data_IF_725988216264
#
_entry.id   IF_725988216264
#
_cell.length_a   1.000
_cell.length_b   1.000
_cell.length_c   1.000
_cell.angle_alpha   90.00
_cell.angle_beta   90.00
_cell.angle_gamma   90.00
#
_symmetry.space_group_name_H-M   'P 1'
#
loop_
_entity.id
_entity.type
_entity.pdbx_description
1 polymer ?
#
# COMPACT_ATOMS: atom_id res chain seq x y z
N UNK A 1 -65.18 14.84 9.84
CA UNK A 1 -64.91 14.15 10.87
C UNK A 1 -63.25 13.36 10.40
N UNK A 2 -62.47 13.27 11.49
CA UNK A 2 -61.06 12.67 11.22
C UNK A 2 -61.00 11.69 11.54
N UNK A 3 -60.15 10.51 11.06
CA UNK A 3 -59.36 9.37 11.51
C UNK A 3 -58.17 9.08 10.58
N UNK A 4 -56.78 9.34 11.26
CA UNK A 4 -55.59 8.41 11.65
C UNK A 4 -55.43 8.35 10.00
N UNK A 5 -54.05 9.04 9.95
CA UNK A 5 -52.70 8.83 9.33
C UNK A 5 -52.17 7.81 10.41
N UNK A 6 -51.59 6.89 9.52
CA UNK A 6 -50.64 5.77 9.40
C UNK A 6 -49.09 5.99 9.23
N UNK A 7 -48.18 6.29 9.83
CA UNK A 7 -46.83 6.58 9.74
C UNK A 7 -46.08 5.41 10.11
N UNK A 8 -45.91 4.45 8.86
CA UNK A 8 -44.90 3.25 9.26
C UNK A 8 -43.51 3.92 9.52
N UNK A 9 -43.28 3.55 10.52
CA UNK A 9 -41.72 4.27 11.08
C UNK A 9 -41.03 2.76 10.86
N UNK A 10 -40.13 2.46 9.54
CA UNK A 10 -38.92 1.53 9.26
C UNK A 10 -37.86 1.95 10.14
N UNK A 11 -37.73 0.72 11.11
CA UNK A 11 -36.67 1.22 12.03
C UNK A 11 -35.05 0.76 11.14
N UNK A 12 -34.54 1.36 11.13
CA UNK A 12 -33.07 0.97 9.78
C UNK A 12 -32.29 0.51 11.46
N UNK A 13 -32.16 -1.01 11.76
CA UNK A 13 -30.91 -1.35 11.84
C UNK A 13 -29.50 -0.74 11.63
N UNK A 14 -29.05 0.12 11.92
CA UNK A 14 -27.82 0.67 11.85
C UNK A 14 -26.83 -0.34 12.30
N UNK A 15 -26.35 -1.27 10.89
CA UNK A 15 -25.34 -3.00 11.18
C UNK A 15 -23.99 -1.78 12.04
N UNK A 16 -23.65 -1.51 13.36
CA UNK A 16 -22.47 -1.01 13.65
C UNK A 16 -21.35 -2.22 13.46
N UNK A 17 -21.31 -2.22 12.70
CA UNK A 17 -20.01 -2.81 12.15
C UNK A 17 -19.05 -2.27 12.91
N UNK A 18 -17.89 -2.39 14.26
CA UNK A 18 -16.70 -2.09 14.61
C UNK A 18 -15.75 -1.65 12.93
N UNK A 19 -15.99 -0.67 12.81
CA UNK A 19 -14.18 -0.06 12.20
C UNK A 19 -13.42 -0.75 12.98
N UNK A 20 -13.02 -1.84 12.04
CA UNK A 20 -11.75 -1.90 12.99
C UNK A 20 -10.62 -1.01 12.57
N UNK A 21 -10.28 -0.32 13.62
CA UNK A 21 -9.49 0.81 13.69
C UNK A 21 -7.54 0.33 13.18
N UNK A 22 -8.04 0.42 11.45
CA UNK A 22 -7.10 0.11 10.61
C UNK A 22 -5.50 0.86 11.32
N UNK A 23 -5.47 2.03 11.98
CA UNK A 23 -4.19 2.64 12.75
C UNK A 23 -4.02 2.37 14.09
N UNK A 24 -4.94 0.75 14.13
CA UNK A 24 -4.29 0.56 15.65
C UNK A 24 -3.06 -0.39 15.58
N UNK A 25 -2.19 -0.12 17.08
CA UNK A 25 -0.91 -0.50 16.74
C UNK A 25 -0.62 -2.20 16.92
N UNK A 26 -1.95 -3.10 17.37
CA UNK A 26 -2.25 -4.12 17.19
C UNK A 26 -3.18 -4.46 15.55
N UNK A 27 -3.52 -3.76 15.07
CA UNK A 27 -4.04 -3.90 13.50
C UNK A 27 -3.34 -4.94 12.76
N UNK A 28 -4.04 -6.26 12.54
CA UNK A 28 -2.98 -6.54 11.23
C UNK A 28 -3.86 -6.26 10.00
N UNK A 29 -3.16 -6.27 8.88
CA UNK A 29 -4.15 -5.77 7.41
C UNK A 29 -4.46 -6.88 6.87
N UNK A 30 -6.07 -6.99 6.56
CA UNK A 30 -6.21 -7.81 5.33
C UNK A 30 -5.92 -7.62 4.09
N UNK A 31 -5.93 -8.16 3.06
CA UNK A 31 -5.96 -8.35 1.70
C UNK A 31 -6.77 -6.85 1.06
N UNK A 32 -8.16 -7.17 1.65
CA UNK A 32 -8.99 -5.99 1.10
C UNK A 32 -8.21 -4.80 2.01
N UNK A 33 -7.76 -4.20 2.63
CA UNK A 33 -7.17 -3.16 2.99
C UNK A 33 -5.84 -2.58 2.70
N UNK A 34 -5.46 -3.31 1.52
CA UNK A 34 -4.46 -3.09 0.45
C UNK A 34 -4.79 -1.97 -0.77
N UNK A 35 -4.03 -0.89 -0.17
CA UNK A 35 -3.75 0.18 -1.13
C UNK A 35 -3.23 0.16 -2.30
N UNK A 36 -3.65 -0.16 -3.94
CA UNK A 36 -2.42 -0.18 -4.77
C UNK A 36 -2.36 0.74 -5.86
N UNK A 37 -1.43 0.99 -6.15
CA UNK A 37 -0.76 2.06 -7.08
C UNK A 37 -0.24 1.61 -8.48
N UNK A 38 -0.53 1.17 -9.79
CA UNK A 38 1.06 0.73 -10.87
C UNK A 38 1.42 1.78 -11.03
N UNK A 39 2.72 1.72 -10.54
CA UNK A 39 4.14 2.46 -11.32
C UNK A 39 5.30 1.67 -12.40
N UNK A 40 5.76 2.39 -13.01
CA UNK A 40 6.73 1.91 -13.83
C UNK A 40 7.61 3.55 -14.51
N UNK A 41 8.54 2.45 -14.70
CA UNK A 41 10.10 3.49 -14.81
C UNK A 41 9.56 4.55 -15.90
N UNK A 42 10.02 5.81 -16.08
CA UNK A 42 9.58 6.50 -16.99
C UNK A 42 11.17 6.68 -17.81
N UNK A 43 11.32 7.05 -19.17
CA UNK A 43 12.25 7.02 -19.79
C UNK A 43 13.68 7.72 -19.58
N UNK A 44 12.84 9.01 -18.58
CA UNK A 44 13.75 10.12 -17.92
C UNK A 44 14.21 9.53 -16.87
N UNK A 45 13.82 8.83 -16.21
CA UNK A 45 14.37 8.01 -15.04
C UNK A 45 15.55 7.42 -14.34
N UNK A 46 16.25 8.62 -14.21
CA UNK A 46 18.16 7.93 -13.68
C UNK A 46 17.48 6.96 -12.20
N UNK A 47 17.10 7.38 -11.13
CA UNK A 47 16.98 6.91 -10.12
C UNK A 47 16.13 5.97 -9.80
N UNK A 48 15.52 5.28 -10.42
CA UNK A 48 14.54 3.95 -10.43
C UNK A 48 15.07 3.33 -8.93
N UNK A 49 14.40 2.54 -8.32
CA UNK A 49 15.18 1.77 -7.37
C UNK A 49 15.08 0.42 -7.51
N UNK A 50 14.02 0.21 -8.09
CA UNK A 50 13.39 -1.66 -8.56
C UNK A 50 14.35 -2.02 -9.67
N UNK A 51 14.64 -3.21 -9.89
CA UNK A 51 15.29 -4.16 -10.65
C UNK A 51 13.55 -4.29 -11.52
N UNK A 52 12.69 -4.86 -11.55
CA UNK A 52 11.57 -4.50 -12.10
C UNK A 52 11.14 -3.09 -12.85
N UNK A 53 11.21 -3.30 -13.80
CA UNK A 53 10.87 -1.60 -14.76
C UNK A 53 9.01 -1.46 -14.30
N UNK A 54 8.31 -2.09 -14.13
CA UNK A 54 6.69 -1.59 -13.20
C UNK A 54 7.14 -2.78 -12.35
N UNK A 55 5.68 -2.43 -11.39
CA UNK A 55 5.24 -2.96 -10.47
C UNK A 55 3.73 -2.03 -9.87
N UNK A 56 3.77 -2.79 -8.37
CA UNK A 56 2.34 -2.08 -7.62
C UNK A 56 3.48 -1.59 -6.84
N UNK A 57 3.13 -0.40 -6.83
CA UNK A 57 3.25 0.68 -5.05
C UNK A 57 2.12 0.35 -4.31
N UNK A 58 2.22 -0.44 -3.32
CA UNK A 58 1.26 -0.94 -2.31
C UNK A 58 1.33 0.00 -0.81
N UNK A 59 0.38 0.18 -0.18
CA UNK A 59 -0.11 0.95 1.36
C UNK A 59 -0.97 0.27 1.93
N UNK A 60 -0.42 -0.19 3.25
CA UNK A 60 -1.60 -0.04 4.32
C UNK A 60 -0.54 0.03 5.79
N UNK A 61 -2.34 0.35 6.34
CA UNK A 61 -1.69 0.69 8.04
C UNK A 61 -1.21 -0.52 8.86
N UNK A 62 0.14 -0.90 9.47
CA UNK A 62 0.33 -1.93 10.08
C UNK A 62 0.95 -1.41 11.54
N UNK A 63 1.23 -1.92 12.70
CA UNK A 63 1.74 -1.15 14.20
C UNK A 63 1.49 0.37 14.12
N UNK A 64 0.51 0.67 13.82
CA UNK A 64 0.11 2.40 13.96
C UNK A 64 0.96 3.29 12.68
N UNK A 65 1.42 2.70 11.67
CA UNK A 65 2.25 3.24 11.09
C UNK A 65 1.83 3.05 9.42
N UNK A 66 1.95 3.96 8.75
CA UNK A 66 1.72 3.67 7.51
C UNK A 66 3.40 3.04 6.77
N UNK A 67 3.04 1.48 5.82
CA UNK A 67 3.79 0.70 6.06
C UNK A 67 3.74 0.89 3.66
N UNK A 68 4.76 1.25 3.36
CA UNK A 68 4.81 1.40 1.81
C UNK A 68 5.42 0.04 1.18
N UNK A 69 5.00 -0.84 0.38
CA UNK A 69 5.44 -1.79 -0.13
C UNK A 69 5.39 -1.72 -1.72
N UNK A 70 6.91 -2.40 -2.27
CA UNK A 70 6.43 -2.54 -3.99
C UNK A 70 6.58 -3.83 -4.16
N UNK A 71 5.66 -4.27 -4.98
CA UNK A 71 5.86 -5.64 -5.54
C UNK A 71 6.15 -5.87 -6.95
N UNK A 72 6.50 -6.31 -7.54
CA UNK A 72 7.02 -6.58 -8.74
C UNK A 72 5.34 -7.27 -9.40
N UNK A 73 4.75 -6.99 -10.80
CA UNK A 73 3.77 -7.71 -11.41
C UNK A 73 4.00 -9.01 -11.47
N UNK A 74 2.70 -9.73 -10.53
CA UNK A 74 2.99 -11.25 -11.27
C UNK A 74 2.85 -11.44 -12.52
N UNK A 75 4.08 -12.58 -12.99
CA UNK A 75 3.97 -12.56 -14.40
C UNK A 75 2.61 -13.30 -15.00
N UNK A 76 1.63 -13.90 -14.21
CA UNK A 76 0.43 -14.64 -14.67
C UNK A 76 0.97 -16.04 -13.79
N UNK A 77 1.90 -16.51 -13.33
CA UNK A 77 2.26 -18.02 -13.25
C UNK A 77 1.41 -18.43 -11.79
N UNK A 78 0.56 -19.07 -11.56
CA UNK A 78 -0.53 -19.77 -10.09
C UNK A 78 1.19 -19.97 -9.55
N UNK A 79 1.90 -19.22 -8.66
CA UNK A 79 2.91 -20.25 -7.66
C UNK A 79 2.14 -19.41 -6.84
N UNK A 80 1.21 -19.91 -5.80
CA UNK A 80 1.14 -19.76 -4.41
C UNK A 80 1.96 -19.05 -3.57
N UNK A 81 3.01 -18.89 -4.16
CA UNK A 81 4.44 -18.07 -3.15
C UNK A 81 4.06 -16.89 -2.95
N UNK A 82 3.69 -16.06 -1.88
CA UNK A 82 3.86 -14.65 -1.26
C UNK A 82 4.91 -14.31 -2.26
N UNK A 83 3.96 -12.83 -2.83
CA UNK A 83 5.29 -11.96 -3.83
C UNK A 83 6.53 -11.39 -3.28
N UNK A 84 7.94 -11.78 -3.65
CA UNK A 84 8.98 -10.86 -3.19
C UNK A 84 8.41 -9.50 -2.62
N UNK A 85 8.18 -8.68 -1.81
CA UNK A 85 8.08 -7.03 -1.50
C UNK A 85 9.71 -6.84 -1.01
N UNK A 86 9.33 -5.23 -1.65
CA UNK A 86 10.42 -4.54 -1.21
C UNK A 86 9.92 -3.66 -0.33
N UNK A 87 10.26 -3.23 0.87
CA UNK A 87 9.69 -2.56 1.87
C UNK A 87 10.74 -0.72 1.63
N UNK A 88 9.64 -0.17 1.50
CA UNK A 88 9.92 1.32 0.66
C UNK A 88 10.14 2.11 1.92
N UNK A 89 11.39 2.53 2.22
CA UNK A 89 11.37 3.22 3.49
C UNK A 89 12.45 4.30 3.55
N UNK A 90 12.42 5.88 4.07
CA UNK A 90 13.65 6.61 4.55
C UNK A 90 14.28 6.45 5.44
N UNK A 91 13.92 5.16 6.51
CA UNK A 91 14.40 4.92 7.60
C UNK A 91 15.72 3.75 7.24
N UNK A 92 16.57 4.08 7.62
CA UNK A 92 17.80 2.87 6.98
C UNK A 92 17.61 1.35 8.02
N UNK A 93 16.62 0.98 8.84
CA UNK A 93 16.83 0.03 9.31
C UNK A 93 16.07 -0.40 8.72
N UNK A 94 14.51 -0.09 8.55
CA UNK A 94 13.38 -0.36 7.36
C UNK A 94 14.15 -1.05 6.12
N UNK A 95 14.71 0.16 5.23
CA UNK A 95 15.50 -0.11 4.15
C UNK A 95 16.41 -1.52 4.02
N UNK A 96 17.01 -1.63 5.16
CA UNK A 96 17.84 -2.98 5.01
C UNK A 96 17.56 -4.09 5.84
N UNK A 97 16.80 -4.16 6.66
CA UNK A 97 16.77 -5.29 7.29
C UNK A 97 15.19 -5.90 6.97
N UNK A 98 14.24 -5.23 7.00
CA UNK A 98 12.83 -5.74 6.28
C UNK A 98 13.49 -6.48 4.72
N UNK A 99 14.36 -5.85 4.04
CA UNK A 99 14.40 -6.34 2.50
C UNK A 99 15.48 -7.25 2.65
N UNK A 100 16.06 -7.53 3.57
CA UNK A 100 17.22 -8.60 3.80
C UNK A 100 16.92 -9.85 2.55
N UNK A 101 15.65 -10.81 2.71
CA UNK A 101 15.39 -11.62 1.83
C UNK A 101 14.87 -10.79 0.51
N UNK A 102 14.64 -9.41 -0.09
CA UNK A 102 14.17 -9.22 -1.52
C UNK A 102 15.26 -8.36 -2.05
N UNK A 103 16.44 -8.33 -1.18
CA UNK A 103 17.38 -7.16 -2.32
C UNK A 103 17.46 -7.51 -3.57
N UNK A 104 17.39 -8.87 -4.42
CA UNK A 104 17.20 -9.20 -5.54
C UNK A 104 16.64 -8.09 -6.54
N UNK A 105 15.72 -7.51 -5.60
CA UNK A 105 14.56 -6.77 -6.18
C UNK A 105 14.45 -5.51 -6.22
N UNK A 106 16.33 -5.17 -5.31
CA UNK A 106 16.62 -3.72 -5.55
C UNK A 106 17.68 -3.05 -6.50
N UNK A 107 17.71 -2.43 -7.40
CA UNK A 107 18.42 -1.97 -7.73
C UNK A 107 19.89 -1.67 -6.97
N UNK A 108 20.79 -1.97 -7.54
CA UNK A 108 21.92 -2.07 -7.32
C UNK A 108 22.41 -0.05 -6.76
N UNK A 109 23.13 0.01 -5.77
CA UNK A 109 23.22 1.58 -5.27
C UNK A 109 25.09 1.15 -4.62
N UNK A 110 25.58 2.24 -4.53
CA UNK A 110 26.83 2.99 -3.82
C UNK A 110 26.44 2.62 -2.15
N UNK A 111 25.82 2.72 -1.65
CA UNK A 111 25.26 2.23 -0.35
C UNK A 111 23.98 2.52 0.01
N UNK A 112 23.37 2.42 1.88
CA UNK A 112 22.28 2.36 2.47
C UNK A 112 21.88 4.15 1.76
N UNK A 113 22.70 4.89 1.86
CA UNK A 113 22.47 6.84 1.95
C UNK A 113 21.48 6.62 0.36
N UNK A 114 21.87 6.12 -0.84
CA UNK A 114 21.46 6.26 -1.98
C UNK A 114 20.18 5.88 -2.35
N UNK A 115 19.99 4.51 -1.55
CA UNK A 115 18.86 4.11 -1.58
C UNK A 115 17.83 4.49 -1.23
N UNK A 116 18.04 4.88 0.60
CA UNK A 116 16.78 5.78 1.02
C UNK A 116 16.28 6.97 0.22
N UNK A 117 17.13 8.09 -0.84
CA UNK A 117 17.32 8.94 -1.32
C UNK A 117 16.64 8.11 -2.47
N UNK A 118 16.52 7.13 -3.34
CA UNK A 118 15.55 6.26 -4.55
C UNK A 118 14.78 6.31 -4.08
N UNK A 119 14.39 5.51 -2.93
CA UNK A 119 13.38 5.38 -2.12
C UNK A 119 12.29 6.38 -1.55
N UNK A 120 12.82 7.99 -1.36
CA UNK A 120 11.88 8.85 -0.66
C UNK A 120 10.75 9.27 -1.56
N UNK A 121 10.80 9.50 -2.65
CA UNK A 121 9.74 9.29 -3.63
C UNK A 121 8.91 8.99 -3.52
N UNK A 122 9.29 7.33 -3.84
CA UNK A 122 7.83 6.41 -3.69
C UNK A 122 7.71 5.80 -2.40
N UNK A 123 8.35 5.98 -0.94
CA UNK A 123 7.61 6.08 -0.10
C UNK A 123 6.54 7.08 0.50
N UNK A 124 6.48 8.82 0.06
CA UNK A 124 6.12 9.81 -0.31
C UNK A 124 4.82 9.65 -1.30
N UNK A 125 4.54 8.86 -2.30
CA UNK A 125 3.80 7.93 -2.83
C UNK A 125 2.89 7.23 -2.40
N UNK A 126 3.32 6.36 -1.63
CA UNK A 126 2.52 5.40 -1.03
C UNK A 126 1.94 5.93 0.22
N UNK A 127 2.73 6.51 1.02
CA UNK A 127 1.48 7.31 1.87
C UNK A 127 0.67 8.00 1.52
N UNK A 128 0.64 8.29 0.48
CA UNK A 128 -0.42 9.18 -0.09
C UNK A 128 -1.44 8.24 -0.43
N UNK A 129 -1.10 6.70 -0.88
CA UNK A 129 -2.35 5.78 -0.84
C UNK A 129 -2.71 5.66 0.60
N UNK A 130 -2.00 5.41 1.43
CA UNK A 130 -2.94 5.09 2.76
C UNK A 130 -3.42 6.32 3.39
N UNK A 131 -3.86 7.07 2.52
CA UNK A 131 -4.84 8.01 2.88
C UNK A 131 -6.28 8.22 1.96
N UNK A 132 -6.54 6.83 1.01
CA UNK A 132 -7.13 6.62 0.24
C UNK A 132 -7.97 5.50 1.06
N UNK A 133 -9.21 5.54 0.63
CA UNK A 133 -10.25 4.48 0.90
C UNK A 133 -9.29 3.02 0.85
N UNK A 134 -9.63 2.15 1.89
CA UNK A 134 -9.45 0.57 2.12
C UNK A 134 -9.81 -0.19 0.55
N UNK A 135 -8.85 -1.02 0.00
CA UNK A 135 -8.69 -1.55 -1.17
C UNK A 135 -8.58 -0.85 -2.25
N UNK A 136 -8.83 0.89 -1.97
CA UNK A 136 -8.79 1.78 -3.47
C UNK A 136 -7.22 0.99 -4.43
N UNK A 137 -7.62 1.11 -5.56
CA UNK A 137 -7.07 0.71 -6.92
C UNK A 137 -7.00 2.13 -7.59
N UNK A 138 -5.67 2.64 -7.82
CA UNK A 138 -5.14 3.89 -8.28
C UNK A 138 -4.62 3.66 -9.65
N UNK A 139 -5.12 4.31 -10.58
CA UNK A 139 -4.82 4.31 -12.01
C UNK A 139 -3.22 5.03 -11.86
N UNK A 140 -2.54 4.88 -12.89
CA UNK A 140 -1.43 5.80 -13.17
C UNK A 140 -1.45 6.98 -13.12
N UNK A 141 -0.88 8.17 -11.68
CA UNK A 141 -0.48 9.31 -12.64
C UNK A 141 -2.27 10.16 -11.69
N UNK A 142 -2.95 9.73 -11.15
CA UNK A 142 -3.95 9.68 -10.08
C UNK A 142 -4.33 9.93 -8.80
N UNK A 143 -2.73 10.16 -8.45
CA UNK A 143 -2.42 10.55 -6.81
C UNK A 143 -1.92 12.40 -6.61
#
# INVERSE_FOLDING_TARGET
MPVLSAILLAAQTAAITPARDERSLFHLPGPEEVRVQSVARTENEQHWPFVPEEGLLMCVWSGGRKVVMFAAKPDGSETEARPDLVFVSTNPFDATLMNMGSTHLIAKTEGVGELIRRFAPFEQLGQRLCNQPQGARIGHGEL
#
